data_IF_838902573141
#
_entry.id   IF_838902573141
#
_cell.length_a   1.000
_cell.length_b   1.000
_cell.length_c   1.000
_cell.angle_alpha   90.00
_cell.angle_beta   90.00
_cell.angle_gamma   90.00
#
_symmetry.space_group_name_H-M   'P 1'
#
loop_
_entity.id
_entity.type
_entity.pdbx_description
1 polymer ?
#
# COMPACT_ATOMS: atom_id res chain seq x y z
N UNK A 1 10.95 -13.41 1.35
CA UNK A 1 10.16 -12.74 0.10
C UNK A 1 8.92 -12.67 0.25
N UNK A 2 7.94 -12.43 -0.53
CA UNK A 2 6.93 -12.42 0.10
C UNK A 2 5.99 -12.56 -1.60
N UNK A 3 6.28 -13.52 -2.60
CA UNK A 3 5.65 -13.30 -4.42
C UNK A 3 4.51 -13.41 -4.17
N UNK A 4 3.70 -13.57 -3.50
CA UNK A 4 2.29 -13.90 -3.67
C UNK A 4 1.43 -13.16 -2.43
N UNK A 5 0.23 -12.84 -2.90
CA UNK A 5 -0.97 -12.22 -1.77
C UNK A 5 -1.11 -13.30 -0.66
N UNK A 6 -0.74 -14.34 -0.20
CA UNK A 6 -1.12 -15.35 0.60
C UNK A 6 0.56 -15.58 1.20
N UNK A 7 1.48 -15.16 0.36
CA UNK A 7 2.91 -15.46 0.62
C UNK A 7 2.95 -16.68 -0.35
N UNK A 8 2.14 -17.92 -0.15
CA UNK A 8 2.89 -19.82 -0.85
C UNK A 8 0.99 -19.60 -1.28
N UNK A 9 1.10 -20.71 -2.26
CA UNK A 9 0.14 -20.98 -2.95
C UNK A 9 -1.24 -21.95 -1.87
N UNK A 10 -0.61 -22.07 -0.81
CA UNK A 10 -2.00 -22.67 0.25
C UNK A 10 -2.37 -21.24 0.96
N UNK A 11 -1.75 -20.05 0.64
CA UNK A 11 -2.36 -19.08 1.37
C UNK A 11 -2.55 -18.97 2.85
N UNK A 12 -0.83 -19.46 3.23
CA UNK A 12 -1.01 -19.55 4.84
C UNK A 12 -0.71 -18.02 5.65
N UNK A 13 -0.18 -17.59 4.74
CA UNK A 13 -0.05 -15.87 5.30
C UNK A 13 0.93 -15.97 6.27
N UNK A 14 1.86 -17.25 6.76
CA UNK A 14 3.01 -17.56 7.59
C UNK A 14 3.94 -17.29 7.55
N UNK A 15 5.04 -16.58 8.12
CA UNK A 15 6.64 -16.56 8.34
C UNK A 15 7.45 -17.00 9.14
N UNK A 16 8.16 -17.87 8.47
CA UNK A 16 9.18 -19.06 9.25
C UNK A 16 10.25 -18.14 9.98
N UNK A 17 10.42 -16.87 9.49
CA UNK A 17 11.26 -15.66 10.31
C UNK A 17 10.93 -15.37 11.41
N UNK A 18 12.13 -15.48 12.22
CA UNK A 18 12.21 -15.47 13.84
C UNK A 18 12.70 -13.71 14.53
N UNK A 19 13.57 -13.19 13.44
CA UNK A 19 14.08 -12.11 14.14
C UNK A 19 13.48 -11.26 14.92
N UNK A 20 11.95 -10.89 14.94
CA UNK A 20 11.38 -10.18 15.04
C UNK A 20 10.08 -11.26 16.36
N UNK A 21 10.27 -11.00 17.76
CA UNK A 21 9.95 -11.96 18.50
C UNK A 21 9.38 -11.37 19.83
N UNK A 22 8.69 -11.94 20.73
CA UNK A 22 7.83 -11.12 21.95
C UNK A 22 8.92 -10.45 22.74
N UNK A 23 9.97 -11.10 22.76
CA UNK A 23 10.82 -10.19 23.30
C UNK A 23 11.51 -9.21 22.88
N UNK A 24 11.67 -8.99 21.57
CA UNK A 24 12.27 -7.65 21.18
C UNK A 24 11.12 -6.62 20.11
N UNK A 25 9.63 -7.18 20.23
CA UNK A 25 8.47 -6.33 19.24
C UNK A 25 8.32 -5.17 20.00
N UNK A 26 8.78 -4.98 20.68
CA UNK A 26 8.75 -3.50 21.38
C UNK A 26 10.02 -2.68 21.23
N UNK A 27 11.02 -3.03 20.62
CA UNK A 27 12.35 -2.18 19.97
C UNK A 27 12.01 -1.58 18.57
N UNK A 28 11.01 -2.22 18.08
CA UNK A 28 10.73 -1.83 16.50
C UNK A 28 10.97 -0.41 15.95
N UNK A 29 11.13 -0.13 15.09
CA UNK A 29 11.36 1.63 14.78
C UNK A 29 10.87 1.75 13.26
N UNK A 30 10.22 2.55 12.85
CA UNK A 30 9.88 2.89 11.37
C UNK A 30 11.24 3.25 10.79
N UNK A 31 11.33 2.05 10.04
CA UNK A 31 12.70 2.29 8.91
C UNK A 31 13.25 2.85 7.67
N UNK A 32 11.45 3.24 7.39
CA UNK A 32 11.28 4.22 6.51
C UNK A 32 9.66 4.43 6.50
N UNK A 33 9.69 5.41 5.21
CA UNK A 33 7.70 5.59 5.05
C UNK A 33 7.89 5.89 3.68
N UNK A 34 6.72 6.18 2.83
CA UNK A 34 6.73 6.23 1.22
C UNK A 34 5.40 6.69 1.05
N UNK A 35 5.24 7.86 0.60
CA UNK A 35 3.52 8.51 0.37
C UNK A 35 3.45 8.36 -0.84
N UNK A 36 2.38 7.82 -1.22
CA UNK A 36 1.84 7.54 -2.49
C UNK A 36 0.92 8.17 -3.32
N UNK A 37 0.94 9.80 -2.49
CA UNK A 37 0.55 10.89 -3.17
C UNK A 37 -1.32 11.19 -3.09
N UNK A 38 -1.79 10.30 -2.89
CA UNK A 38 -3.50 10.15 -2.88
C UNK A 38 -3.64 10.79 -2.05
N UNK A 39 -2.94 10.29 -0.51
CA UNK A 39 -3.86 11.66 0.79
C UNK A 39 -4.03 12.85 0.59
N UNK A 40 -5.01 13.18 1.38
CA UNK A 40 -5.57 14.56 1.30
C UNK A 40 -4.53 15.53 1.88
N UNK A 41 -4.20 16.54 2.03
CA UNK A 41 -3.15 17.36 2.93
C UNK A 41 -4.14 17.81 4.61
N UNK A 42 -4.76 17.16 4.77
CA UNK A 42 -5.81 17.96 5.71
C UNK A 42 -6.71 16.97 6.38
N UNK A 43 -6.63 17.82 8.11
CA UNK A 43 -7.17 16.98 8.99
C UNK A 43 -8.49 16.46 9.33
N UNK A 44 -9.28 16.86 8.21
CA UNK A 44 -10.86 16.48 7.97
C UNK A 44 -11.03 15.31 8.04
N UNK A 45 -10.03 14.44 7.47
CA UNK A 45 -10.39 12.65 7.26
C UNK A 45 -10.97 11.63 8.50
N UNK A 46 -10.84 12.73 9.88
CA UNK A 46 -11.47 11.74 10.85
C UNK A 46 -12.97 11.15 10.83
N UNK A 47 -13.66 12.47 10.30
CA UNK A 47 -14.75 12.06 10.09
C UNK A 47 -15.57 11.44 9.30
N UNK A 48 -14.88 10.55 8.09
CA UNK A 48 -15.33 9.86 7.03
C UNK A 48 -14.83 8.58 6.92
N UNK A 49 -14.64 8.19 8.35
CA UNK A 49 -14.04 6.44 8.32
C UNK A 49 -13.81 5.77 7.31
N UNK A 50 -12.72 6.26 6.50
CA UNK A 50 -11.99 5.51 5.29
C UNK A 50 -11.45 6.99 4.21
N UNK A 51 -10.27 6.26 4.30
CA UNK A 51 -9.84 7.39 3.04
C UNK A 51 -10.64 8.41 2.17
N UNK A 52 -10.16 9.58 2.13
CA UNK A 52 -10.24 10.35 0.56
C UNK A 52 -8.88 10.24 -0.14
N UNK A 53 -9.17 10.19 -1.53
CA UNK A 53 -8.01 11.11 -2.30
C UNK A 53 -8.01 12.36 -2.38
N UNK A 54 -6.93 13.15 -2.27
CA UNK A 54 -7.11 14.93 -3.07
C UNK A 54 -7.31 14.73 -4.52
N UNK A 55 -6.43 14.05 -5.38
CA UNK A 55 -6.63 13.54 -6.88
C UNK A 55 -8.12 13.08 -7.58
N UNK A 56 -8.59 12.28 -6.90
CA UNK A 56 -9.96 11.39 -7.40
C UNK A 56 -11.18 12.21 -6.48
N UNK A 57 -11.36 13.46 -6.06
CA UNK A 57 -12.14 13.75 -5.38
C UNK A 57 -13.87 12.63 -4.62
N UNK A 58 -12.86 11.80 -4.11
CA UNK A 58 -13.49 10.72 -3.37
C UNK A 58 -13.76 10.16 -2.12
N UNK A 59 -13.94 10.30 -1.04
CA UNK A 59 -14.49 10.09 0.19
C UNK A 59 -13.86 8.86 0.18
N UNK A 60 -14.10 8.05 -0.49
CA UNK A 60 -14.14 6.38 -0.44
C UNK A 60 -12.85 5.60 -1.30
N UNK A 61 -11.64 6.49 -0.88
CA UNK A 61 -10.32 5.88 -1.46
C UNK A 61 -9.70 5.12 -0.29
N UNK A 62 -9.79 3.67 -0.75
CA UNK A 62 -8.77 2.55 -0.01
C UNK A 62 -7.80 1.88 -0.12
N UNK A 63 -7.02 1.74 0.30
CA UNK A 63 -5.86 1.14 0.70
C UNK A 63 -5.72 -0.14 1.09
N UNK A 64 -6.06 -1.15 0.39
CA UNK A 64 -6.60 -2.51 0.95
C UNK A 64 -5.13 -3.04 0.25
N UNK A 65 -4.19 -3.19 -0.42
CA UNK A 65 -3.19 -3.87 -0.79
C UNK A 65 -2.59 -4.54 0.15
N UNK A 66 -2.17 -5.65 -0.46
CA UNK A 66 -1.02 -6.89 0.12
C UNK A 66 -0.02 -6.88 -0.18
N UNK A 67 1.24 -5.52 -0.08
CA UNK A 67 2.64 -5.45 -0.66
C UNK A 67 3.10 -7.39 -1.46
N UNK A 68 3.52 -7.27 -2.59
CA UNK A 68 4.44 -8.20 -3.15
C UNK A 68 5.95 -7.67 -2.47
N UNK A 69 6.65 -8.42 -2.27
CA UNK A 69 8.25 -8.47 -2.14
C UNK A 69 9.01 -9.75 -3.15
N UNK A 70 9.63 -9.42 -4.24
CA UNK A 70 10.25 -10.18 -5.05
C UNK A 70 11.93 -9.43 -5.41
N UNK A 71 12.90 -9.92 -5.15
CA UNK A 71 14.30 -9.95 -5.30
C UNK A 71 14.52 -8.02 -5.18
N UNK A 72 13.94 -7.93 -3.60
CA UNK A 72 14.73 -6.45 -3.18
C UNK A 72 13.58 -5.74 -3.65
N UNK A 73 12.63 -5.94 -4.75
CA UNK A 73 12.12 -4.70 -5.07
C UNK A 73 9.98 -5.09 -4.14
N UNK A 74 9.63 -4.14 -3.35
CA UNK A 74 8.53 -3.80 -2.91
C UNK A 74 7.40 -3.22 -4.43
N UNK A 75 6.19 -4.14 -4.46
CA UNK A 75 5.20 -3.65 -5.42
C UNK A 75 4.12 -3.42 -4.54
N UNK A 76 3.24 -2.11 -4.92
CA UNK A 76 2.26 -1.73 -4.49
C UNK A 76 1.32 -0.92 -5.41
N UNK A 77 0.08 -1.84 -5.62
CA UNK A 77 -1.24 -0.84 -6.24
C UNK A 77 -1.56 -0.21 -5.21
N UNK A 78 -1.85 1.53 -5.65
CA UNK A 78 -2.81 2.60 -5.32
C UNK A 78 -3.92 2.47 -5.35
N UNK A 79 -4.73 3.30 -4.80
CA UNK A 79 -6.32 3.46 -5.05
C UNK A 79 -6.88 4.19 -6.48
N UNK A 80 -6.09 4.71 -7.19
CA UNK A 80 -6.12 5.57 -8.45
C UNK A 80 -5.26 4.65 -9.30
N UNK A 81 -5.55 3.04 -9.32
CA UNK A 81 -4.39 2.04 -10.31
C UNK A 81 -3.49 2.73 -11.08
N UNK A 82 -2.50 2.89 -9.90
CA UNK A 82 -0.93 3.22 -10.01
C UNK A 82 -0.27 2.19 -9.35
N UNK A 83 0.53 1.36 -9.56
CA UNK A 83 1.63 0.58 -9.76
C UNK A 83 2.83 1.05 -9.26
N UNK A 84 3.27 0.91 -7.98
CA UNK A 84 4.56 1.53 -7.03
C UNK A 84 5.39 0.61 -7.01
N UNK A 85 6.75 0.46 -7.26
CA UNK A 85 8.12 -0.57 -7.61
C UNK A 85 8.80 0.41 -6.04
N UNK A 86 9.18 -0.11 -5.12
CA UNK A 86 10.20 0.30 -4.04
C UNK A 86 11.28 -0.22 -4.17
N UNK A 87 12.02 0.00 -3.55
CA UNK A 87 13.80 -0.29 -2.77
C UNK A 87 12.96 -1.16 -1.95
N UNK A 88 13.25 -2.40 -1.50
CA UNK A 88 12.85 -2.66 0.19
C UNK A 88 13.70 -2.67 1.43
N UNK A 89 14.81 -1.89 1.03
CA UNK A 89 15.57 -1.65 1.88
C UNK A 89 15.40 -0.19 2.59
N UNK A 90 15.15 0.70 1.12
CA UNK A 90 15.50 2.27 1.76
C UNK A 90 14.47 3.19 1.35
N UNK A 91 12.87 2.24 1.15
CA UNK A 91 11.69 2.68 0.22
C UNK A 91 12.14 4.00 -0.82
N UNK A 92 13.04 3.89 -1.39
CA UNK A 92 13.28 4.96 -2.58
C UNK A 92 12.55 3.90 -4.12
N UNK A 93 12.03 4.82 -4.74
CA UNK A 93 11.33 4.43 -5.85
C UNK A 93 11.85 4.15 -6.79
N UNK A 94 11.64 2.89 -7.39
CA UNK A 94 12.55 2.73 -8.61
C UNK A 94 11.65 2.86 -9.93
N UNK A 95 10.25 3.21 -9.85
CA UNK A 95 9.41 3.52 -11.09
C UNK A 95 8.26 3.39 -10.59
N UNK A 96 7.05 4.03 -10.93
CA UNK A 96 5.54 4.11 -11.12
C UNK A 96 5.11 3.86 -12.78
N UNK A 97 4.09 3.07 -12.81
CA UNK A 97 3.06 2.71 -13.88
C UNK A 97 1.69 3.72 -13.15
N UNK A 98 1.32 4.23 -14.58
CA UNK A 98 0.28 4.83 -14.22
C UNK A 98 -0.70 4.35 -15.12
N UNK A 99 -2.14 4.38 -14.84
CA UNK A 99 -3.14 3.59 -15.69
C UNK A 99 -3.61 4.38 -16.82
N UNK A 100 -3.56 5.77 -16.27
CA UNK A 100 -4.73 7.09 -16.48
C UNK A 100 -5.92 6.68 -16.36
N UNK A 101 -6.05 6.50 -15.14
CA UNK A 101 -7.88 5.93 -15.11
C UNK A 101 -8.37 7.17 -14.46
N UNK A 102 -9.45 7.45 -15.08
CA UNK A 102 -10.38 8.55 -15.12
C UNK A 102 -10.56 9.01 -13.42
N UNK A 103 -10.09 9.99 -13.02
CA UNK A 103 -10.42 10.40 -11.79
C UNK A 103 -11.80 11.08 -11.37
N UNK A 104 -12.52 11.82 -12.76
CA UNK A 104 -13.58 12.43 -12.32
C UNK A 104 -15.07 11.31 -12.32
N UNK A 105 -14.77 9.78 -12.36
CA UNK A 105 -16.02 9.52 -12.52
C UNK A 105 -16.34 8.42 -10.93
N UNK A 106 -17.43 8.23 -10.84
CA UNK A 106 -17.55 7.74 -9.25
C UNK A 106 -18.11 5.96 -10.20
N UNK A 107 -17.20 5.46 -9.68
CA UNK A 107 -17.22 3.94 -9.80
C UNK A 107 -18.02 3.31 -8.99
N UNK A 108 -18.58 2.23 -9.15
CA UNK A 108 -19.59 1.65 -8.51
C UNK A 108 -18.96 1.41 -6.78
N UNK A 109 -17.98 0.84 -6.79
CA UNK A 109 -16.96 0.46 -5.92
C UNK A 109 -15.69 1.53 -5.06
N UNK A 110 -16.13 2.73 -5.48
CA UNK A 110 -15.29 3.66 -5.65
C UNK A 110 -13.72 3.66 -5.95
N UNK A 111 -12.80 4.63 -5.52
CA UNK A 111 -11.05 3.81 -5.66
C UNK A 111 -10.67 3.29 -4.76
N UNK A 112 -10.34 1.95 -5.28
CA UNK A 112 -9.78 0.54 -3.78
C UNK A 112 -8.69 -0.21 -4.55
N UNK A 113 -7.48 -0.18 -4.21
CA UNK A 113 -6.29 -0.81 -4.38
C UNK A 113 -6.49 -2.41 -3.19
N UNK A 114 -6.25 -3.49 -4.25
CA UNK A 114 -6.16 -4.47 -3.67
C UNK A 114 -4.74 -5.50 -3.82
#
# INVERSE_FOLDING_TARGET
>A
EWPAYGRDPGGTRFSPLDDIRRENVADLEVAWTYRTGEAPDDADHEAAGGGGCAECHSSDARFEVTPLMVDGTLYLSTPVSRVVALDAATGGERWVYDSDANLDLDYSEGFISR
#
